data_IF_434653320824
#
_entry.id   IF_434653320824
#
_cell.length_a   1.000
_cell.length_b   1.000
_cell.length_c   1.000
_cell.angle_alpha   90.00
_cell.angle_beta   90.00
_cell.angle_gamma   90.00
#
_symmetry.space_group_name_H-M   'P 1'
#
loop_
_entity.id
_entity.type
_entity.pdbx_description
1 polymer ?
#
# COMPACT_ATOMS: atom_id res chain seq x y z
N UNK A 1 60.15 -4.34 23.32
CA UNK A 1 59.71 -2.54 23.68
C UNK A 1 57.90 -3.34 23.71
N UNK A 2 57.72 -2.46 25.14
CA UNK A 2 56.14 -2.59 24.98
C UNK A 2 56.04 -1.11 25.52
N UNK A 3 54.57 -0.53 25.47
CA UNK A 3 53.84 -0.55 24.49
C UNK A 3 53.12 1.18 24.41
N UNK A 4 51.89 1.85 23.66
CA UNK A 4 51.15 2.51 23.83
C UNK A 4 50.04 2.02 23.86
N UNK A 5 49.41 2.76 24.44
CA UNK A 5 47.45 2.00 24.86
C UNK A 5 46.95 3.40 24.83
N UNK A 6 45.64 3.87 23.66
CA UNK A 6 44.95 4.78 24.11
C UNK A 6 43.16 4.12 24.02
N UNK A 7 43.11 3.39 25.08
CA UNK A 7 41.45 3.71 25.91
C UNK A 7 41.29 4.99 25.60
N UNK A 8 39.93 5.18 25.00
CA UNK A 8 38.72 6.45 25.15
C UNK A 8 37.56 6.32 24.20
N UNK A 9 36.64 5.69 24.61
CA UNK A 9 35.36 6.15 25.79
C UNK A 9 34.45 7.08 24.37
N UNK A 10 33.18 6.54 24.22
CA UNK A 10 32.32 6.40 24.12
C UNK A 10 31.91 7.70 24.70
N UNK A 11 30.98 8.82 23.88
CA UNK A 11 29.49 8.98 24.62
C UNK A 11 28.86 8.92 23.22
N UNK A 12 27.69 8.62 24.44
CA UNK A 12 26.20 8.98 24.31
C UNK A 12 25.89 10.30 24.67
N UNK A 13 25.49 10.83 23.51
CA UNK A 13 24.67 12.73 24.39
C UNK A 13 23.27 12.28 23.85
N UNK A 14 23.03 11.39 25.29
CA UNK A 14 21.86 12.12 25.92
C UNK A 14 21.59 13.17 26.46
N UNK A 15 21.02 14.30 26.52
CA UNK A 15 20.67 16.03 27.44
C UNK A 15 19.48 15.28 27.68
N UNK A 16 19.03 14.71 28.93
CA UNK A 16 17.80 15.41 29.56
C UNK A 16 17.89 16.50 30.64
N UNK A 17 17.26 17.43 30.09
CA UNK A 17 17.27 18.63 31.30
C UNK A 17 16.13 18.43 32.04
N UNK A 18 16.22 18.03 32.93
CA UNK A 18 15.49 18.12 34.51
C UNK A 18 15.85 19.04 35.08
N UNK A 19 14.25 20.23 35.00
CA UNK A 19 14.40 21.34 35.67
C UNK A 19 12.96 20.48 36.77
N UNK A 20 13.23 20.23 38.04
CA UNK A 20 12.54 20.22 38.89
C UNK A 20 12.19 21.61 40.00
N UNK A 21 11.77 21.70 39.93
CA UNK A 21 11.45 22.52 41.38
C UNK A 21 9.51 22.64 41.91
N UNK A 22 9.43 21.75 43.22
CA UNK A 22 8.20 21.88 44.24
C UNK A 22 7.25 22.35 44.18
N UNK A 23 6.45 21.13 44.17
CA UNK A 23 5.96 20.82 45.29
C UNK A 23 4.52 21.62 45.53
N UNK A 24 3.49 21.05 46.61
CA UNK A 24 2.55 21.39 46.80
C UNK A 24 1.46 21.64 46.22
N UNK A 25 -0.39 20.90 46.40
CA UNK A 25 -1.54 21.61 45.97
C UNK A 25 -2.33 20.48 45.80
N UNK A 26 -3.08 19.01 46.07
CA UNK A 26 -3.89 18.44 46.11
C UNK A 26 -5.15 19.21 45.68
N UNK A 27 -5.52 19.00 44.88
CA UNK A 27 -7.00 19.81 44.30
C UNK A 27 -8.00 18.54 43.86
N UNK A 28 -8.84 18.40 44.72
CA UNK A 28 -9.63 17.26 44.59
C UNK A 28 -10.56 17.54 43.21
N UNK A 29 -10.86 16.43 42.33
CA UNK A 29 -11.98 16.69 40.78
C UNK A 29 -13.33 17.07 41.09
N UNK A 30 -13.15 18.63 41.33
CA UNK A 30 -14.32 19.42 41.07
C UNK A 30 -15.19 18.58 39.93
N UNK A 31 -16.15 17.56 40.00
CA UNK A 31 -17.61 17.46 38.80
C UNK A 31 -17.50 18.83 38.25
N UNK A 32 -17.16 18.63 37.14
CA UNK A 32 -17.62 19.87 36.17
C UNK A 32 -19.17 18.87 35.21
N UNK A 33 -19.65 19.55 36.21
CA UNK A 33 -21.53 19.42 35.25
C UNK A 33 -21.23 19.13 33.87
N UNK A 34 -21.72 18.37 33.23
CA UNK A 34 -21.52 17.92 31.77
C UNK A 34 -22.98 19.08 31.41
N UNK A 35 -23.03 20.73 30.98
CA UNK A 35 -23.84 21.20 30.23
C UNK A 35 -22.82 22.11 29.57
N UNK A 36 -21.38 21.67 28.58
CA UNK A 36 -21.17 22.67 27.95
C UNK A 36 -21.88 22.32 26.71
N UNK A 37 -22.88 23.51 26.87
CA UNK A 37 -22.92 24.09 24.86
C UNK A 37 -21.71 24.57 24.38
N UNK A 38 -20.87 23.23 23.94
CA UNK A 38 -19.54 23.83 23.24
C UNK A 38 -19.55 25.01 22.18
N UNK A 39 -19.65 26.34 22.62
CA UNK A 39 -19.60 27.48 22.11
C UNK A 39 -18.63 27.45 21.02
N UNK A 40 -18.87 26.90 19.43
CA UNK A 40 -17.77 26.32 19.01
C UNK A 40 -17.39 28.24 18.71
N UNK A 41 -15.94 28.28 19.01
CA UNK A 41 -15.42 29.42 18.73
C UNK A 41 -14.63 29.78 17.36
N UNK A 42 -15.73 30.80 17.03
CA UNK A 42 -15.30 31.31 15.62
C UNK A 42 -13.73 31.32 15.53
N UNK A 43 -13.18 30.30 14.07
CA UNK A 43 -11.77 30.01 13.79
C UNK A 43 -11.45 30.91 12.75
N UNK A 44 -12.49 31.54 12.24
CA UNK A 44 -12.46 32.25 10.96
C UNK A 44 -13.30 33.76 11.17
N UNK A 45 -11.80 35.39 10.98
CA UNK A 45 -12.60 36.55 10.85
C UNK A 45 -13.54 36.51 9.39
N UNK A 46 -14.40 37.44 9.75
CA UNK A 46 -15.05 37.60 7.98
C UNK A 46 -14.83 37.98 7.23
N UNK A 47 -13.37 38.43 7.14
CA UNK A 47 -12.46 38.69 6.13
C UNK A 47 -11.99 37.32 5.30
N UNK A 48 -11.76 36.59 6.28
CA UNK A 48 -11.01 35.63 5.46
C UNK A 48 -12.23 34.11 5.06
N UNK A 49 -13.28 34.59 5.94
CA UNK A 49 -14.21 33.74 5.71
C UNK A 49 -14.88 34.22 3.77
N UNK A 50 -14.46 35.53 3.14
CA UNK A 50 -15.10 35.55 2.00
C UNK A 50 -13.64 35.77 1.07
N UNK A 51 -12.66 35.79 1.47
CA UNK A 51 -11.02 35.19 0.84
C UNK A 51 -11.66 33.52 0.21
N UNK A 52 -11.99 33.37 1.46
CA UNK A 52 -12.39 31.69 0.64
C UNK A 52 -13.33 31.31 0.26
N UNK A 53 -14.16 32.12 0.13
CA UNK A 53 -15.47 32.41 -0.60
C UNK A 53 -15.12 32.49 -2.08
N UNK A 54 -14.19 33.78 -2.32
CA UNK A 54 -13.77 33.95 -3.39
C UNK A 54 -12.47 32.91 -3.97
N UNK A 55 -12.08 32.27 -2.99
CA UNK A 55 -10.91 30.80 -3.71
C UNK A 55 -9.44 31.64 -3.26
N UNK A 56 -9.46 32.50 -2.70
CA UNK A 56 -7.99 33.48 -2.00
C UNK A 56 -7.74 32.48 -1.43
N UNK A 57 -6.53 31.75 -0.64
CA UNK A 57 -5.29 31.52 -0.47
C UNK A 57 -5.32 32.18 1.42
N UNK A 58 -5.59 31.81 2.33
CA UNK A 58 -5.95 32.55 3.32
C UNK A 58 -4.32 31.80 4.61
N UNK A 59 -3.30 32.83 4.63
CA UNK A 59 -2.32 32.13 4.96
C UNK A 59 -1.46 31.27 4.88
N UNK A 60 -1.52 30.79 3.41
CA UNK A 60 -0.85 29.89 2.88
C UNK A 60 -0.16 30.68 1.57
N UNK A 61 1.36 30.52 1.58
CA UNK A 61 2.13 30.61 -0.14
C UNK A 61 1.45 29.69 -0.88
N UNK A 62 1.38 30.73 -2.37
CA UNK A 62 1.05 29.92 -3.89
C UNK A 62 2.29 28.87 -3.88
N UNK A 63 1.75 27.60 -3.60
CA UNK A 63 2.71 26.59 -3.57
C UNK A 63 2.43 26.18 -5.82
N UNK A 64 4.32 26.29 -6.15
CA UNK A 64 3.58 25.77 -7.74
C UNK A 64 3.48 24.61 -7.34
N UNK A 65 2.36 24.28 -8.49
CA UNK A 65 2.12 23.22 -8.77
C UNK A 65 2.55 22.02 -10.02
N UNK A 66 3.93 22.90 -9.91
CA UNK A 66 4.52 21.92 -11.16
C UNK A 66 5.97 21.29 -10.80
N UNK A 67 5.83 20.26 -10.59
CA UNK A 67 6.99 19.07 -10.28
C UNK A 67 7.74 19.09 -10.80
N UNK A 68 9.34 19.33 -10.12
CA UNK A 68 10.23 19.54 -10.57
C UNK A 68 10.20 17.91 -11.48
N UNK A 69 10.71 18.52 -12.89
CA UNK A 69 10.26 17.14 -14.18
C UNK A 69 11.84 16.99 -14.53
N UNK A 70 13.00 17.24 -13.52
CA UNK A 70 14.24 16.39 -13.53
C UNK A 70 13.84 15.02 -13.05
N UNK A 71 13.00 14.54 -12.30
CA UNK A 71 12.69 13.70 -12.34
C UNK A 71 12.37 12.27 -13.64
N UNK A 72 11.81 12.86 -14.09
CA UNK A 72 11.48 11.94 -15.64
C UNK A 72 12.89 11.62 -16.56
N UNK A 73 14.13 12.62 -16.35
CA UNK A 73 15.07 12.20 -17.22
C UNK A 73 16.30 11.74 -16.46
N UNK A 74 16.42 10.87 -15.23
CA UNK A 74 16.98 10.08 -14.31
C UNK A 74 16.58 8.87 -15.02
N UNK A 75 15.56 8.63 -16.10
CA UNK A 75 15.79 6.97 -16.73
C UNK A 75 17.20 6.89 -17.59
N UNK A 76 17.63 5.73 -16.53
CA UNK A 76 18.94 5.58 -17.88
C UNK A 76 18.33 4.47 -19.01
N UNK A 77 18.65 4.89 -20.16
CA UNK A 77 17.93 4.06 -20.99
C UNK A 77 18.46 2.72 -20.94
N UNK A 78 17.49 1.59 -20.42
CA UNK A 78 17.14 0.24 -20.38
C UNK A 78 18.17 -0.40 -21.58
N UNK A 79 19.34 -0.86 -21.84
CA UNK A 79 19.76 -1.83 -22.99
C UNK A 79 18.59 -2.79 -22.88
N UNK A 80 17.42 -3.03 -23.17
CA UNK A 80 16.60 -4.07 -23.46
C UNK A 80 17.98 -5.53 -24.12
N UNK A 81 18.61 -5.94 -25.11
CA UNK A 81 19.10 -6.43 -25.18
C UNK A 81 20.29 -7.15 -24.00
N UNK A 82 20.91 -6.43 -23.40
CA UNK A 82 21.39 -6.62 -22.17
C UNK A 82 20.83 -7.28 -21.33
N UNK A 83 19.58 -6.52 -21.25
CA UNK A 83 18.27 -7.37 -20.06
C UNK A 83 17.84 -8.58 -20.99
N UNK A 84 17.31 -8.73 -21.73
CA UNK A 84 16.82 -10.01 -22.56
C UNK A 84 18.13 -11.48 -22.34
N UNK A 85 19.63 -10.66 -22.92
CA UNK A 85 20.56 -11.81 -22.28
C UNK A 85 20.90 -12.11 -21.03
N UNK A 86 20.57 -11.26 -19.81
CA UNK A 86 20.51 -11.57 -18.60
C UNK A 86 19.34 -12.48 -18.02
N UNK A 87 18.63 -12.13 -18.45
CA UNK A 87 17.41 -12.56 -17.82
C UNK A 87 17.42 -14.10 -18.22
N UNK A 88 17.39 -14.50 -20.01
CA UNK A 88 17.96 -15.69 -20.40
C UNK A 88 19.44 -16.63 -19.65
N UNK A 89 20.18 -15.82 -19.24
CA UNK A 89 21.53 -16.79 -18.24
C UNK A 89 20.80 -17.00 -16.80
N UNK A 90 20.08 -15.87 -16.45
CA UNK A 90 19.78 -15.89 -15.27
C UNK A 90 18.60 -17.37 -15.07
N UNK A 91 17.49 -17.95 -16.27
CA UNK A 91 16.57 -18.52 -16.52
C UNK A 91 17.74 -20.11 -16.68
N UNK A 92 18.80 -19.67 -17.35
CA UNK A 92 19.42 -21.12 -17.35
C UNK A 92 19.96 -21.69 -16.16
N UNK A 93 20.69 -20.66 -15.25
CA UNK A 93 21.57 -20.71 -14.06
C UNK A 93 20.21 -21.72 -13.06
N UNK A 94 19.17 -20.94 -12.89
CA UNK A 94 18.41 -21.39 -12.25
C UNK A 94 17.77 -22.93 -12.63
N UNK A 95 17.76 -23.11 -13.52
CA UNK A 95 17.40 -24.34 -14.07
C UNK A 95 18.64 -25.26 -14.06
N UNK A 96 19.47 -25.11 -13.41
CA UNK A 96 20.45 -25.72 -13.24
C UNK A 96 21.36 -25.90 -11.70
N UNK A 97 20.17 -25.06 -11.07
CA UNK A 97 20.88 -25.16 -10.14
C UNK A 97 20.04 -26.18 -8.84
N UNK A 98 20.90 -27.23 -8.21
CA UNK A 98 20.87 -27.89 -7.77
C UNK A 98 19.75 -27.96 -6.25
N UNK A 99 18.31 -28.46 -6.00
CA UNK A 99 17.89 -28.11 -4.25
C UNK A 99 18.75 -27.65 -3.02
N UNK A 100 19.26 -28.65 -2.77
CA UNK A 100 20.90 -28.35 -2.08
C UNK A 100 21.48 -26.80 -2.19
N UNK A 101 21.92 -26.18 -3.57
CA UNK A 101 21.95 -24.93 -3.28
C UNK A 101 20.86 -24.28 -3.54
N UNK A 102 20.05 -24.18 -4.30
CA UNK A 102 19.37 -23.17 -3.97
C UNK A 102 18.68 -23.35 -2.02
N UNK A 103 18.73 -24.21 -1.47
CA UNK A 103 18.64 -24.33 -0.04
C UNK A 103 19.58 -22.97 0.68
N UNK A 104 20.87 -23.48 0.09
CA UNK A 104 22.17 -22.51 0.62
C UNK A 104 21.52 -20.97 0.30
N UNK A 105 21.37 -20.70 -1.15
CA UNK A 105 21.32 -19.66 -1.39
C UNK A 105 19.41 -18.80 -0.85
N UNK A 106 18.28 -19.40 -0.75
CA UNK A 106 17.41 -18.98 -0.15
C UNK A 106 17.43 -19.18 1.27
N UNK A 107 18.53 -19.97 2.23
CA UNK A 107 18.82 -19.71 3.77
C UNK A 107 17.30 -20.63 4.35
N UNK A 108 16.27 -21.31 3.13
CA UNK A 108 15.68 -22.37 3.70
C UNK A 108 16.17 -24.12 3.76
N UNK A 109 15.25 -25.24 4.71
CA UNK A 109 15.84 -26.46 4.72
C UNK A 109 15.25 -26.67 3.61
N UNK A 110 16.16 -28.08 2.46
CA UNK A 110 15.18 -28.82 1.73
C UNK A 110 14.08 -29.27 1.80
N UNK A 111 13.82 -29.53 2.50
CA UNK A 111 11.83 -30.35 2.45
C UNK A 111 11.39 -29.31 2.82
N UNK A 112 12.11 -28.04 2.82
CA UNK A 112 10.82 -27.16 3.00
C UNK A 112 10.40 -26.93 1.16
N UNK A 113 11.80 -26.72 0.80
CA UNK A 113 11.76 -26.44 -0.73
C UNK A 113 10.97 -27.68 -1.79
N UNK A 114 11.23 -29.00 -1.27
CA UNK A 114 10.49 -30.34 -1.35
C UNK A 114 8.77 -29.89 -1.33
N UNK A 115 8.58 -29.65 -0.55
CA UNK A 115 6.59 -29.43 -0.17
C UNK A 115 6.47 -28.79 -0.96
N UNK A 116 7.44 -27.58 -1.23
CA UNK A 116 6.91 -26.08 -1.83
C UNK A 116 6.20 -26.30 -3.85
N UNK A 117 7.82 -27.38 -3.76
CA UNK A 117 7.42 -27.63 -5.49
C UNK A 117 6.45 -28.93 -5.03
N UNK A 118 6.05 -29.13 -4.90
CA UNK A 118 4.95 -30.32 -4.89
C UNK A 118 3.66 -29.69 -4.61
N UNK A 119 3.70 -28.93 -3.78
CA UNK A 119 2.56 -27.83 -3.47
C UNK A 119 1.79 -26.99 -4.64
N UNK A 120 2.71 -26.54 -5.70
CA UNK A 120 2.42 -26.35 -6.81
C UNK A 120 3.16 -26.14 -7.98
N UNK A 121 3.09 -27.59 -8.44
CA UNK A 121 3.73 -28.12 -9.70
C UNK A 121 3.41 -26.92 -10.45
N UNK A 122 4.88 -27.01 -11.29
CA UNK A 122 4.89 -25.81 -12.21
C UNK A 122 3.94 -26.08 -13.06
N UNK A 123 3.37 -27.01 -13.66
CA UNK A 123 2.37 -27.21 -14.68
C UNK A 123 0.88 -25.97 -13.89
N UNK A 124 0.44 -25.88 -13.00
CA UNK A 124 -0.40 -24.92 -12.18
C UNK A 124 -0.08 -23.44 -12.02
N UNK A 125 1.50 -23.20 -12.31
CA UNK A 125 2.04 -21.92 -12.87
C UNK A 125 1.80 -20.98 -13.79
N UNK A 126 1.42 -21.88 -14.91
CA UNK A 126 1.55 -21.58 -16.27
C UNK A 126 0.22 -20.50 -16.66
N UNK A 127 0.23 -19.90 -17.62
CA UNK A 127 -0.26 -18.58 -18.18
C UNK A 127 -1.39 -19.51 -18.73
N UNK A 128 -0.81 -20.59 -19.15
CA UNK A 128 -2.49 -21.45 -19.82
C UNK A 128 -3.04 -22.11 -19.16
N UNK A 129 -2.36 -22.65 -18.28
CA UNK A 129 -3.15 -23.37 -17.07
C UNK A 129 -4.48 -22.56 -16.86
N UNK A 130 -4.11 -21.37 -16.28
CA UNK A 130 -5.07 -20.24 -15.84
C UNK A 130 -5.56 -19.59 -16.75
N UNK A 131 -5.51 -19.96 -18.13
CA UNK A 131 -6.21 -19.44 -19.36
C UNK A 131 -7.07 -20.53 -19.37
N UNK A 132 -6.75 -21.86 -19.34
CA UNK A 132 -7.36 -22.84 -19.64
C UNK A 132 -8.77 -23.38 -18.31
N UNK A 133 -8.42 -22.69 -16.85
CA UNK A 133 -9.30 -23.35 -16.15
C UNK A 133 -10.55 -22.14 -16.27
N UNK A 134 -10.03 -20.68 -16.36
CA UNK A 134 -10.77 -19.45 -16.85
C UNK A 134 -12.28 -19.65 -17.76
N UNK A 135 -11.30 -20.60 -19.17
CA UNK A 135 -12.49 -20.86 -20.22
C UNK A 135 -13.45 -21.63 -19.59
N UNK A 136 -12.85 -22.88 -19.32
CA UNK A 136 -14.01 -24.28 -18.55
C UNK A 136 -14.90 -23.59 -17.36
N UNK A 137 -14.76 -22.68 -16.43
CA UNK A 137 -15.49 -21.85 -15.54
C UNK A 137 -16.37 -20.84 -15.98
N UNK A 138 -15.94 -20.33 -17.16
CA UNK A 138 -16.98 -19.91 -17.72
C UNK A 138 -17.90 -20.54 -18.12
N UNK A 139 -17.73 -21.76 -19.30
CA UNK A 139 -18.74 -22.64 -20.06
C UNK A 139 -19.45 -23.20 -18.79
N UNK A 140 -18.59 -23.74 -17.73
CA UNK A 140 -19.65 -24.36 -16.64
C UNK A 140 -20.64 -23.75 -16.08
N UNK A 141 -20.33 -21.90 -15.95
CA UNK A 141 -21.17 -20.66 -15.65
C UNK A 141 -22.22 -20.73 -16.89
N UNK A 142 -21.96 -20.63 -17.74
CA UNK A 142 -23.19 -20.46 -18.92
C UNK A 142 -24.10 -21.69 -19.17
N UNK A 143 -23.22 -22.86 -18.76
CA UNK A 143 -24.75 -23.93 -18.48
C UNK A 143 -25.25 -23.46 -17.32
N UNK A 144 -24.51 -23.21 -16.80
CA UNK A 144 -25.69 -23.07 -15.51
C UNK A 144 -26.52 -21.70 -15.07
N UNK A 145 -26.53 -20.92 -16.51
CA UNK A 145 -27.06 -19.70 -16.21
C UNK A 145 -28.64 -19.99 -17.06
N UNK A 146 -29.62 -20.15 -15.95
CA UNK A 146 -30.97 -20.39 -16.81
C UNK A 146 -31.66 -19.43 -17.24
N UNK A 147 -31.75 -19.78 -18.67
CA UNK A 147 -32.35 -19.21 -19.69
C UNK A 147 -33.63 -18.03 -19.34
N UNK A 148 -33.06 -16.95 -19.01
CA UNK A 148 -34.21 -15.60 -18.71
C UNK A 148 -35.16 -15.13 -20.01
N UNK A 149 -36.23 -16.15 -19.89
CA UNK A 149 -37.31 -16.15 -20.89
C UNK A 149 -38.20 -14.97 -20.57
N UNK A 150 -37.92 -14.03 -21.11
CA UNK A 150 -38.54 -12.70 -20.85
C UNK A 150 -40.33 -12.72 -22.00
N UNK A 151 -40.90 -13.13 -20.80
CA UNK A 151 -42.18 -12.95 -21.69
C UNK A 151 -42.99 -11.72 -21.34
N UNK A 152 -42.87 -11.58 -22.25
CA UNK A 152 -43.75 -9.72 -23.08
C UNK A 152 -45.24 -9.86 -22.62
N UNK A 153 -45.64 -9.41 -21.59
CA UNK A 153 -46.95 -9.13 -21.24
C UNK A 153 -47.44 -8.15 -22.32
N UNK A 154 -48.53 -8.26 -22.82
CA UNK A 154 -48.71 -7.07 -23.80
C UNK A 154 -49.89 -6.48 -23.05
N UNK A 155 -50.00 -4.92 -22.51
CA UNK A 155 -51.48 -4.73 -22.09
C UNK A 155 -51.93 -4.27 -23.21
N UNK A 156 -53.21 -5.43 -23.13
CA UNK A 156 -54.51 -4.88 -24.28
C UNK A 156 -54.62 -3.48 -23.88
N UNK A 157 -55.24 -2.51 -24.13
CA UNK A 157 -55.89 -1.18 -23.61
C UNK A 157 -57.35 -1.52 -23.85
N UNK A 158 -58.47 -1.81 -22.79
CA UNK A 158 -59.70 -2.24 -22.95
C UNK A 158 -60.75 -0.80 -23.73
N UNK A 159 -60.95 -0.63 -24.51
CA UNK A 159 -62.06 1.08 -24.73
C UNK A 159 -63.36 0.92 -24.46
N UNK A 160 -63.23 2.28 -23.79
CA UNK A 160 -64.51 2.70 -23.26
C UNK A 160 -64.92 2.45 -21.75
N UNK A 161 -65.15 3.71 -21.09
CA UNK A 161 -65.89 4.42 -20.50
C UNK A 161 -65.76 5.58 -19.63
N UNK A 162 -67.13 6.68 -19.44
CA UNK A 162 -67.53 7.67 -20.37
C UNK A 162 -66.61 8.81 -20.37
#
# INVERSE_FOLDING_TARGET
>A
MTPDARVVASPRSVTEERLNTDDSGESEPKKADCDVTQSYERLFTPVELNLLQEGLSIGADHEPEEYDKELEERLYPLDEVELKRRMKQNAERLKSLTLEEMSTLLNLPVDVLERTREASPGELSTPEYWLAWYKKTLADAEEAMPTVIFVKVSLVRMPGLP
#
